data_IF_530797059421
#
_entry.id   IF_530797059421
#
_cell.length_a   1.000
_cell.length_b   1.000
_cell.length_c   1.000
_cell.angle_alpha   90.00
_cell.angle_beta   90.00
_cell.angle_gamma   90.00
#
_symmetry.space_group_name_H-M   'P 1'
#
loop_
_entity.id
_entity.type
_entity.pdbx_description
1 polymer ?
#
# COMPACT_ATOMS: atom_id res chain seq x y z
N UNK A 1 2.12 -14.62 -15.59
CA UNK A 1 1.53 -14.24 -14.20
C UNK A 1 0.13 -13.54 -14.46
N UNK A 2 -0.95 -14.72 -13.78
CA UNK A 2 -2.13 -14.24 -13.87
C UNK A 2 -2.15 -12.32 -13.82
N UNK A 3 -2.90 -11.72 -14.35
CA UNK A 3 -3.45 -10.11 -14.18
C UNK A 3 -3.52 -9.92 -13.03
N UNK A 4 -3.51 -8.87 -12.27
CA UNK A 4 -3.62 -8.78 -10.63
C UNK A 4 -5.47 -8.50 -10.22
N UNK A 5 -5.87 -7.94 -11.19
CA UNK A 5 -7.46 -8.17 -11.46
C UNK A 5 -8.29 -9.02 -11.25
N UNK A 6 -7.66 -10.59 -11.90
CA UNK A 6 -7.84 -11.31 -12.42
C UNK A 6 -8.38 -12.64 -10.72
N UNK A 7 -7.03 -12.08 -9.87
CA UNK A 7 -6.98 -12.41 -8.83
C UNK A 7 -7.15 -11.57 -7.47
N UNK A 8 -7.19 -10.23 -7.59
CA UNK A 8 -7.51 -9.75 -6.44
C UNK A 8 -8.56 -10.25 -5.22
N UNK A 9 -9.53 -10.94 -6.04
CA UNK A 9 -10.69 -11.12 -5.17
C UNK A 9 -9.88 -12.42 -4.05
N UNK A 10 -9.10 -13.35 -4.65
CA UNK A 10 -8.43 -14.04 -3.63
C UNK A 10 -7.24 -13.63 -2.83
N UNK A 11 -6.66 -12.23 -3.53
CA UNK A 11 -5.95 -11.63 -2.51
C UNK A 11 -7.02 -11.42 -1.62
N UNK A 12 -7.69 -10.41 -1.42
CA UNK A 12 -8.39 -9.94 -0.63
C UNK A 12 -8.96 -10.99 0.45
N UNK A 13 -9.45 -12.19 0.39
CA UNK A 13 -9.85 -13.22 1.07
C UNK A 13 -8.54 -13.66 1.81
N UNK A 14 -7.08 -13.20 1.55
CA UNK A 14 -6.53 -13.99 2.14
C UNK A 14 -5.98 -13.13 3.01
N UNK A 15 -6.23 -11.89 3.13
CA UNK A 15 -5.49 -10.29 3.45
C UNK A 15 -6.98 -10.66 4.96
N UNK A 16 -8.00 -10.93 4.41
CA UNK A 16 -9.32 -10.89 5.32
C UNK A 16 -8.59 -12.05 6.49
N UNK A 17 -8.42 -13.32 6.05
CA UNK A 17 -8.42 -14.30 6.72
C UNK A 17 -6.83 -14.60 7.70
N UNK A 18 -5.91 -13.53 7.17
CA UNK A 18 -4.87 -13.66 8.04
C UNK A 18 -4.97 -13.25 9.19
N UNK A 19 -4.04 -13.61 10.05
CA UNK A 19 -3.91 -13.09 11.59
C UNK A 19 -3.36 -12.08 11.90
N UNK A 20 -2.06 -11.96 10.87
CA UNK A 20 -1.10 -11.16 10.83
C UNK A 20 -0.26 -10.72 9.02
N UNK A 21 -0.78 -9.41 8.90
CA UNK A 21 -0.02 -9.14 7.24
C UNK A 21 1.07 -8.26 7.04
N UNK A 22 2.07 -8.25 6.67
CA UNK A 22 3.03 -7.25 6.38
C UNK A 22 3.20 -6.82 4.89
N UNK A 23 2.61 -5.72 5.02
CA UNK A 23 2.36 -4.77 3.50
C UNK A 23 3.41 -3.92 3.61
N UNK A 24 4.14 -3.92 2.18
CA UNK A 24 5.52 -3.14 1.82
C UNK A 24 5.03 -2.16 0.79
N UNK A 25 5.31 -1.22 0.42
CA UNK A 25 4.73 -0.16 -0.32
C UNK A 25 5.91 0.53 -1.00
N UNK A 26 5.86 0.66 -2.70
CA UNK A 26 6.85 1.46 -3.04
C UNK A 26 5.89 2.58 -3.00
N UNK A 27 6.93 4.13 -3.16
CA UNK A 27 7.20 5.14 -3.04
C UNK A 27 6.38 6.27 -4.28
N UNK A 28 6.87 6.53 -4.89
CA UNK A 28 7.07 7.28 -5.91
C UNK A 28 6.42 6.15 -7.27
N UNK A 29 5.65 6.82 -7.77
CA UNK A 29 4.24 6.39 -8.63
C UNK A 29 3.54 4.99 -7.96
N UNK A 30 3.68 5.02 -7.10
CA UNK A 30 2.60 3.77 -6.01
C UNK A 30 2.12 4.39 -5.23
N UNK A 31 2.51 4.76 -3.76
CA UNK A 31 1.66 5.49 -3.03
C UNK A 31 1.80 7.54 -3.74
N UNK A 32 2.28 7.64 -4.48
CA UNK A 32 2.40 9.11 -4.68
C UNK A 32 2.05 9.45 -6.50
N UNK A 33 1.47 10.10 -6.78
CA UNK A 33 1.29 10.18 -8.12
C UNK A 33 2.76 10.44 -8.69
N UNK A 34 2.93 10.21 -9.93
CA UNK A 34 3.93 10.06 -11.12
C UNK A 34 4.10 11.30 -11.12
N UNK A 35 5.32 12.10 -10.13
CA UNK A 35 5.59 13.63 -10.58
C UNK A 35 6.72 13.80 -11.31
N UNK A 36 6.98 14.97 -12.04
CA UNK A 36 7.74 15.55 -13.21
C UNK A 36 9.28 15.51 -12.33
N UNK A 37 9.18 15.69 -11.08
CA UNK A 37 10.60 15.52 -10.12
C UNK A 37 10.20 15.15 -8.38
N UNK A 38 10.97 14.73 -8.05
CA UNK A 38 11.06 13.85 -7.05
C UNK A 38 10.75 14.54 -6.00
N UNK A 39 11.13 16.06 -6.18
CA UNK A 39 11.09 17.19 -4.69
C UNK A 39 9.47 17.53 -4.37
N UNK A 40 8.56 16.73 -5.60
CA UNK A 40 7.14 17.72 -5.40
C UNK A 40 6.16 15.91 -5.56
N UNK A 41 7.16 15.27 -5.31
CA UNK A 41 6.04 13.41 -4.90
C UNK A 41 5.61 13.92 -3.71
N UNK A 42 4.45 14.37 -3.55
CA UNK A 42 4.01 14.70 -1.93
C UNK A 42 3.20 13.59 -2.02
N UNK A 43 2.98 12.77 -0.69
CA UNK A 43 2.15 11.84 -0.47
C UNK A 43 0.45 12.76 -0.66
N UNK A 44 -0.24 12.00 -1.11
CA UNK A 44 -1.99 12.69 -0.79
C UNK A 44 -2.25 12.22 0.42
N UNK A 45 -3.26 13.58 0.78
CA UNK A 45 -3.94 13.14 2.44
C UNK A 45 -4.61 11.96 2.59
N UNK A 46 -5.57 11.64 1.31
CA UNK A 46 -6.13 10.45 1.13
C UNK A 46 -5.35 9.58 1.68
N UNK A 47 -4.06 8.88 0.90
CA UNK A 47 -3.18 7.97 0.51
C UNK A 47 -2.61 7.74 2.69
N UNK A 48 -2.08 9.19 2.97
CA UNK A 48 -1.62 9.35 4.66
C UNK A 48 -2.98 8.78 5.41
N UNK A 49 -4.22 8.95 4.84
CA UNK A 49 -5.04 8.51 6.08
C UNK A 49 -5.13 6.81 6.07
N UNK A 50 -5.06 6.82 4.73
CA UNK A 50 -5.44 4.99 4.38
C UNK A 50 -4.32 4.21 5.01
N UNK A 51 -2.80 4.79 5.10
CA UNK A 51 -1.81 3.92 5.57
C UNK A 51 -2.15 4.42 6.94
N UNK A 52 -2.30 5.91 7.89
CA UNK A 52 -2.30 5.66 9.14
C UNK A 52 -3.52 4.32 9.63
N UNK A 53 -4.78 4.21 9.02
CA UNK A 53 -5.83 3.45 9.49
C UNK A 53 -5.22 1.87 9.35
N UNK A 54 -4.74 1.55 8.89
CA UNK A 54 -3.61 0.36 8.39
C UNK A 54 -2.92 0.62 9.56
N UNK A 55 -1.92 1.13 9.93
CA UNK A 55 -0.99 1.17 10.76
C UNK A 55 -1.55 1.37 12.18
N UNK A 56 -2.89 1.74 12.58
CA UNK A 56 -3.76 1.72 13.57
C UNK A 56 -4.44 0.30 14.10
N UNK A 57 -3.86 -0.86 13.34
CA UNK A 57 -4.93 -2.40 12.96
C UNK A 57 -3.63 -3.43 13.72
N UNK A 58 -3.39 -3.64 14.93
CA UNK A 58 -2.40 -4.74 14.90
C UNK A 58 -2.39 -5.55 14.26
N UNK A 59 -3.03 -5.95 13.68
CA UNK A 59 -3.16 -7.08 12.48
C UNK A 59 -2.11 -7.37 11.41
N UNK A 60 -1.93 -5.27 11.15
CA UNK A 60 -1.09 -5.11 10.10
C UNK A 60 0.25 -4.28 10.37
N UNK A 61 1.48 -4.58 9.60
CA UNK A 61 2.61 -4.14 9.70
C UNK A 61 2.62 -3.40 8.53
N UNK A 62 2.79 -1.73 8.85
CA UNK A 62 3.15 -1.24 7.32
C UNK A 62 4.61 -0.64 7.14
N UNK A 63 4.76 -0.95 6.15
CA UNK A 63 5.97 -0.67 5.70
C UNK A 63 6.74 -0.15 4.33
N UNK A 64 7.38 1.51 4.34
CA UNK A 64 7.36 1.65 2.79
C UNK A 64 8.95 1.58 2.03
N UNK A 65 9.51 0.92 0.68
CA UNK A 65 10.46 1.07 0.45
C UNK A 65 10.61 1.80 -0.43
N UNK A 66 11.64 2.36 -0.40
CA UNK A 66 11.84 3.47 -1.90
C UNK A 66 13.48 3.69 -1.36
N UNK A 67 13.86 4.03 -2.85
CA UNK A 67 14.91 4.45 -3.23
C UNK A 67 15.99 5.13 -3.01
#
# INVERSE_FOLDING_TARGET
MPHLLNVWPSVCDRLAHSPRALLLFDYDGTLTPIAARPEIATLPEKTRHSLAALNEMDRFVVGVVSG
#
